data_IF_535957499580
#
_entry.id   IF_535957499580
#
_cell.length_a   1.000
_cell.length_b   1.000
_cell.length_c   1.000
_cell.angle_alpha   90.00
_cell.angle_beta   90.00
_cell.angle_gamma   90.00
#
_symmetry.space_group_name_H-M   'P 1'
#
loop_
_entity.id
_entity.type
_entity.pdbx_description
1 polymer ?
#
# COMPACT_ATOMS: atom_id res chain seq x y z
N UNK A 1 -15.41 15.26 40.19
CA UNK A 1 -15.64 14.28 39.14
C UNK A 1 -16.01 15.05 37.75
N UNK A 2 -14.71 15.79 37.09
CA UNK A 2 -14.97 16.08 36.00
C UNK A 2 -14.23 15.22 34.77
N UNK A 3 -15.92 14.61 34.27
CA UNK A 3 -16.00 14.24 32.92
C UNK A 3 -14.89 13.82 31.92
N UNK A 4 -13.50 13.50 31.51
CA UNK A 4 -12.94 13.98 30.54
C UNK A 4 -13.33 14.05 29.09
N UNK A 5 -13.60 14.78 27.76
CA UNK A 5 -14.68 14.36 26.84
C UNK A 5 -13.68 13.24 26.27
N UNK A 6 -14.25 11.78 26.61
CA UNK A 6 -13.74 10.94 25.27
C UNK A 6 -12.85 11.45 24.43
N UNK A 7 -12.33 11.69 23.95
CA UNK A 7 -11.77 12.02 22.40
C UNK A 7 -11.90 10.21 21.44
N UNK A 8 -13.24 10.18 20.93
CA UNK A 8 -13.40 9.54 19.99
C UNK A 8 -12.27 9.32 18.65
N UNK A 9 -11.85 8.16 18.52
CA UNK A 9 -10.51 7.42 17.63
C UNK A 9 -11.54 7.82 16.47
N UNK A 10 -10.72 8.39 15.35
CA UNK A 10 -11.65 8.47 14.12
C UNK A 10 -11.32 7.11 13.55
N UNK A 11 -12.88 6.79 12.85
CA UNK A 11 -13.24 5.45 12.27
C UNK A 11 -11.94 5.20 11.26
N UNK A 12 -11.46 4.02 10.86
CA UNK A 12 -10.76 4.16 9.25
C UNK A 12 -11.20 4.76 8.45
N UNK A 13 -12.40 4.56 7.81
CA UNK A 13 -12.54 5.35 7.18
C UNK A 13 -12.45 7.30 6.93
N UNK A 14 -12.75 7.73 8.15
CA UNK A 14 -12.27 9.29 8.47
C UNK A 14 -11.07 9.46 8.48
N UNK A 15 -10.22 8.41 9.20
CA UNK A 15 -8.76 8.44 9.26
C UNK A 15 -8.31 8.99 7.83
N UNK A 16 -8.57 8.41 6.67
CA UNK A 16 -8.10 8.09 5.85
C UNK A 16 -8.76 8.95 4.37
N UNK A 17 -9.91 9.68 4.84
CA UNK A 17 -10.62 10.96 4.18
C UNK A 17 -9.50 11.88 4.33
N UNK A 18 -9.54 12.24 5.57
CA UNK A 18 -8.33 13.06 6.43
C UNK A 18 -6.76 13.14 5.93
N UNK A 19 -6.68 11.95 5.75
CA UNK A 19 -5.03 11.78 4.90
C UNK A 19 -5.07 11.96 3.36
N UNK A 20 -6.18 11.73 3.03
CA UNK A 20 -6.39 12.11 1.08
C UNK A 20 -6.51 13.50 1.30
N UNK A 21 -7.28 14.50 2.27
CA UNK A 21 -7.45 15.53 2.18
C UNK A 21 -6.02 16.39 2.31
N UNK A 22 -5.35 15.67 3.43
CA UNK A 22 -4.13 16.35 3.78
C UNK A 22 -3.12 16.67 2.47
N UNK A 23 -2.78 15.28 2.31
CA UNK A 23 -2.19 15.19 1.00
C UNK A 23 -2.35 16.04 -0.60
N UNK A 24 -3.91 16.31 -0.84
CA UNK A 24 -4.42 16.64 -1.89
C UNK A 24 -3.84 18.60 -1.58
N UNK A 25 -4.19 18.53 -0.26
CA UNK A 25 -3.51 20.24 -0.06
C UNK A 25 -2.01 19.97 -0.10
N UNK A 26 -0.90 19.06 0.40
CA UNK A 26 0.05 19.32 0.48
C UNK A 26 0.51 19.28 -1.23
N UNK A 27 -0.28 18.54 -2.07
CA UNK A 27 -0.01 18.62 -3.62
C UNK A 27 -0.24 19.67 -4.23
N UNK A 28 -1.31 20.36 -3.81
CA UNK A 28 -1.58 22.12 -4.22
C UNK A 28 -0.43 22.75 -4.25
N UNK A 29 -0.07 23.37 -2.75
CA UNK A 29 1.07 23.63 -2.30
C UNK A 29 2.60 23.11 -2.89
N UNK A 30 2.88 22.27 -3.22
CA UNK A 30 4.28 21.25 -3.58
C UNK A 30 4.48 21.41 -5.15
N UNK A 31 3.55 22.15 -5.63
CA UNK A 31 3.12 22.04 -7.72
C UNK A 31 4.40 22.23 -8.61
N UNK A 32 6.20 22.01 -7.54
CA UNK A 32 6.73 22.25 -8.56
C UNK A 32 7.81 20.80 -8.49
N UNK A 33 8.13 19.94 -7.46
CA UNK A 33 9.14 19.27 -7.20
C UNK A 33 8.70 17.62 -7.11
N UNK A 34 7.19 17.10 -8.15
CA UNK A 34 6.69 16.11 -7.94
C UNK A 34 7.23 15.12 -9.21
N UNK A 35 7.25 16.10 -10.29
CA UNK A 35 7.54 15.25 -11.69
C UNK A 35 8.72 14.36 -11.68
N UNK A 36 10.38 15.13 -11.31
CA UNK A 36 11.46 14.80 -11.61
C UNK A 36 11.62 13.41 -10.26
N UNK A 37 11.26 13.26 -9.42
CA UNK A 37 11.25 11.69 -8.28
C UNK A 37 10.38 10.70 -9.04
N UNK A 38 9.27 10.95 -9.14
CA UNK A 38 8.20 9.65 -9.74
C UNK A 38 9.02 9.15 -10.98
N UNK A 39 9.92 9.78 -12.27
CA UNK A 39 10.60 9.71 -13.46
C UNK A 39 11.96 8.58 -12.73
N UNK A 40 12.62 9.46 -12.35
CA UNK A 40 13.99 8.81 -11.51
C UNK A 40 13.64 7.17 -10.97
N UNK A 41 12.20 7.33 -10.08
CA UNK A 41 12.08 6.44 -9.54
C UNK A 41 11.13 5.16 -10.84
N UNK A 42 10.79 5.71 -11.99
CA UNK A 42 10.35 4.60 -12.77
C UNK A 42 11.21 4.23 -13.30
N UNK A 43 11.85 4.71 -13.95
CA UNK A 43 13.78 4.58 -14.70
C UNK A 43 14.22 3.18 -13.71
N UNK A 44 14.32 3.97 -12.88
CA UNK A 44 15.06 2.76 -11.69
C UNK A 44 14.53 1.39 -11.53
N UNK A 45 12.93 1.90 -11.30
CA UNK A 45 12.58 0.32 -11.03
C UNK A 45 12.08 -0.40 -12.53
N UNK A 46 12.42 0.02 -13.67
CA UNK A 46 12.70 -0.55 -15.24
C UNK A 46 13.59 -1.29 -15.22
N UNK A 47 14.59 -1.23 -14.51
CA UNK A 47 16.12 -2.21 -14.91
C UNK A 47 15.64 -3.16 -13.98
N UNK A 48 14.91 -3.13 -13.06
CA UNK A 48 14.79 -4.31 -11.73
C UNK A 48 13.61 -4.97 -11.59
N UNK A 49 12.59 -4.62 -12.37
CA UNK A 49 11.36 -5.31 -12.64
C UNK A 49 11.57 -6.17 -14.02
N UNK A 50 11.98 -7.17 -13.88
CA UNK A 50 11.81 -8.31 -14.73
C UNK A 50 10.81 -8.89 -14.74
N UNK A 51 9.15 -8.95 -15.28
CA UNK A 51 8.19 -8.82 -15.08
C UNK A 51 7.89 -10.69 -15.52
N UNK A 52 8.59 -11.14 -16.45
CA UNK A 52 8.46 -12.53 -17.14
C UNK A 52 9.02 -13.23 -16.43
N UNK A 53 9.95 -12.97 -15.03
CA UNK A 53 10.76 -14.03 -14.20
C UNK A 53 9.73 -14.04 -13.03
N UNK A 54 8.87 -12.67 -12.68
CA UNK A 54 8.46 -12.69 -11.71
C UNK A 54 7.10 -13.58 -11.79
N UNK A 55 6.90 -13.89 -13.15
CA UNK A 55 5.15 -14.83 -13.14
C UNK A 55 5.72 -16.06 -13.31
N UNK A 56 6.91 -16.44 -14.14
CA UNK A 56 7.59 -17.76 -14.19
C UNK A 56 8.00 -18.42 -13.05
N UNK A 57 8.15 -17.43 -11.70
CA UNK A 57 8.84 -18.22 -10.63
C UNK A 57 7.32 -18.98 -9.85
N UNK A 58 7.79 -20.10 -9.18
CA UNK A 58 6.87 -20.55 -8.34
C UNK A 58 6.62 -19.35 -6.95
N UNK A 59 7.36 -18.53 -6.84
CA UNK A 59 6.93 -17.73 -5.34
C UNK A 59 5.62 -16.97 -5.97
N UNK A 60 4.90 -16.73 -5.08
CA UNK A 60 3.89 -15.83 -5.02
C UNK A 60 4.50 -14.48 -5.16
N UNK A 61 3.95 -13.60 -5.51
CA UNK A 61 3.92 -11.85 -5.15
C UNK A 61 2.59 -11.26 -5.42
N UNK A 62 2.58 -10.26 -4.53
CA UNK A 62 1.55 -9.69 -4.21
C UNK A 62 1.34 -8.33 -3.74
N UNK A 63 1.11 -7.21 -4.15
CA UNK A 63 0.87 -5.95 -3.51
C UNK A 63 -0.58 -5.40 -3.19
N UNK A 64 -0.84 -4.29 -2.61
CA UNK A 64 -1.50 -3.17 -2.00
C UNK A 64 -1.41 -1.87 -2.84
N UNK A 65 -2.71 -1.59 -3.66
CA UNK A 65 -2.69 -0.59 -3.99
C UNK A 65 -3.89 0.54 -3.75
N UNK A 66 -4.17 1.92 -3.74
CA UNK A 66 -5.31 2.23 -3.15
C UNK A 66 -5.75 3.35 -4.26
N UNK A 67 -7.32 2.70 -4.66
CA UNK A 67 -7.74 3.77 -6.03
C UNK A 67 -8.78 5.06 -4.96
N UNK A 68 -7.94 5.95 -5.82
CA UNK A 68 -8.82 7.50 -5.21
C UNK A 68 -10.44 7.41 -5.47
N UNK A 69 -11.04 7.78 -6.49
CA UNK A 69 -12.30 7.53 -7.19
C UNK A 69 -13.14 6.43 -6.05
N UNK A 70 -12.55 5.29 -6.16
CA UNK A 70 -13.24 4.37 -5.36
C UNK A 70 -12.77 4.31 -3.81
N UNK A 71 -11.86 4.87 -3.17
CA UNK A 71 -11.57 5.01 -1.83
C UNK A 71 -12.03 3.95 -1.53
N UNK A 72 -10.98 3.06 -2.21
CA UNK A 72 -10.67 1.32 -1.42
C UNK A 72 -9.54 0.59 -1.74
N UNK A 73 -8.85 -0.15 -1.35
CA UNK A 73 -7.58 -0.83 -0.95
C UNK A 73 -7.90 -2.26 -2.32
N UNK A 74 -6.92 -2.03 -3.44
CA UNK A 74 -6.77 -3.18 -4.17
C UNK A 74 -6.11 -4.30 -3.67
N UNK A 75 -6.08 -4.77 -3.35
CA UNK A 75 -5.05 -6.53 -3.24
C UNK A 75 -4.86 -7.48 -4.48
N UNK A 76 -3.84 -7.16 -4.59
CA UNK A 76 -3.77 -7.76 -5.96
C UNK A 76 -2.33 -8.92 -5.96
N UNK A 77 -2.71 -10.28 -6.87
CA UNK A 77 -1.78 -11.11 -6.51
C UNK A 77 -1.02 -11.24 -8.31
N UNK A 78 -0.10 -11.58 -8.41
CA UNK A 78 0.77 -11.87 -9.88
C UNK A 78 -0.33 -11.88 -10.68
N UNK A 79 -1.39 -13.19 -10.61
CA UNK A 79 -2.03 -13.69 -11.23
C UNK A 79 -2.99 -12.62 -11.49
N UNK A 80 -3.57 -12.20 -10.55
CA UNK A 80 -4.85 -11.03 -11.05
C UNK A 80 -4.65 -9.41 -11.77
N UNK A 81 -3.11 -9.47 -11.70
CA UNK A 81 -2.14 -8.54 -12.64
C UNK A 81 -3.03 -8.90 -14.10
N UNK A 82 -3.05 -8.26 -14.80
CA UNK A 82 -2.85 -8.04 -16.17
C UNK A 82 -1.57 -8.66 -16.92
N UNK A 83 -1.13 -8.92 -17.79
CA UNK A 83 -0.34 -9.06 -18.56
C UNK A 83 0.58 -7.68 -19.11
N UNK A 84 1.90 -7.47 -18.83
CA UNK A 84 2.66 -6.23 -19.08
C UNK A 84 2.31 -5.29 -17.95
N UNK A 85 1.67 -5.16 -17.00
CA UNK A 85 1.51 -4.32 -15.73
C UNK A 85 2.13 -4.42 -14.79
N UNK A 86 2.28 -5.71 -14.36
CA UNK A 86 3.57 -6.15 -13.14
C UNK A 86 3.68 -4.69 -12.37
N UNK A 87 4.93 -3.77 -13.49
CA UNK A 87 5.10 -2.80 -12.98
C UNK A 87 4.40 -1.16 -13.10
N UNK A 88 3.47 -1.17 -13.39
CA UNK A 88 2.64 -0.08 -13.44
C UNK A 88 1.83 -0.24 -12.00
N UNK A 89 1.60 -1.55 -11.36
CA UNK A 89 1.01 -1.94 -9.84
C UNK A 89 2.53 -1.78 -9.35
N UNK A 90 3.38 -2.02 -9.08
CA UNK A 90 4.19 -1.17 -8.46
C UNK A 90 4.46 -0.28 -8.67
N UNK A 91 4.88 0.25 -9.72
CA UNK A 91 4.78 2.26 -9.44
C UNK A 91 3.32 2.48 -8.40
N UNK A 92 2.39 1.92 -8.70
CA UNK A 92 0.99 2.38 -7.98
C UNK A 92 1.14 2.26 -6.64
N UNK A 93 1.73 0.70 -6.34
CA UNK A 93 2.03 0.59 -4.59
C UNK A 93 2.66 1.65 -4.32
N UNK A 94 3.53 2.12 -4.73
CA UNK A 94 4.77 3.17 -4.29
C UNK A 94 4.47 4.44 -4.63
N UNK A 95 3.66 4.86 -4.91
CA UNK A 95 3.17 5.98 -5.41
C UNK A 95 2.99 6.51 -3.93
N UNK A 96 3.80 7.05 -3.15
CA UNK A 96 3.51 8.21 -1.72
C UNK A 96 2.29 9.29 -2.17
N UNK A 97 1.00 9.20 -1.41
CA UNK A 97 0.21 10.63 -2.02
C UNK A 97 0.86 11.83 -2.11
N UNK A 98 1.76 12.07 -1.42
CA UNK A 98 2.09 13.70 -1.92
C UNK A 98 3.74 13.57 -3.35
N UNK A 99 3.65 12.03 -4.27
CA UNK A 99 3.94 11.73 -5.37
C UNK A 99 2.88 12.21 -6.35
N UNK A 100 3.35 11.56 -7.27
CA UNK A 100 2.50 11.89 -8.31
C UNK A 100 1.78 10.60 -8.72
N UNK A 101 0.25 10.69 -8.95
CA UNK A 101 -0.48 9.83 -8.58
C UNK A 101 -0.37 8.34 -9.65
N UNK A 102 -0.89 7.45 -10.00
CA UNK A 102 -0.43 6.73 -10.89
C UNK A 102 -1.53 6.11 -11.76
N UNK A 103 -1.68 5.85 -13.15
CA UNK A 103 -3.13 5.66 -14.02
C UNK A 103 -2.31 3.49 -14.31
N UNK A 104 -3.22 3.49 -14.55
CA UNK A 104 -2.90 1.93 -14.81
C UNK A 104 -3.75 1.90 -15.81
N UNK A 105 -3.13 1.23 -16.91
CA UNK A 105 -3.34 1.29 -18.80
C UNK A 105 -5.22 0.24 -18.39
N UNK A 106 -6.27 0.42 -18.99
CA UNK A 106 -7.45 -0.53 -19.23
C UNK A 106 -8.34 0.35 -17.80
N UNK A 107 -7.67 1.08 -16.61
CA UNK A 107 -7.97 2.16 -15.89
C UNK A 107 -8.06 3.69 -15.73
N UNK A 108 -8.26 4.61 -16.82
CA UNK A 108 -7.86 5.45 -17.39
C UNK A 108 -9.03 6.26 -16.50
N UNK A 109 -10.06 5.35 -15.43
CA UNK A 109 -11.22 6.79 -15.11
C UNK A 109 -10.68 6.95 -13.38
N UNK A 110 -9.51 5.87 -13.09
CA UNK A 110 -9.21 5.28 -12.07
C UNK A 110 -7.84 6.15 -12.02
N UNK A 111 -7.48 6.78 -10.76
CA UNK A 111 -5.80 7.20 -9.91
C UNK A 111 -5.51 6.18 -8.58
N UNK A 112 -4.77 5.88 -8.86
CA UNK A 112 -3.99 5.04 -7.96
C UNK A 112 -2.40 5.32 -6.81
N UNK A 113 -2.66 5.33 -5.71
CA UNK A 113 -1.64 5.59 -4.56
C UNK A 113 -1.36 4.52 -3.58
N UNK A 114 -0.03 4.42 -3.30
CA UNK A 114 0.49 3.49 -2.22
C UNK A 114 -0.70 3.38 -1.42
N UNK A 115 -0.78 1.81 -1.64
CA UNK A 115 -1.83 1.35 -0.96
C UNK A 115 -1.57 1.03 1.08
N UNK A 116 -0.48 1.54 1.30
CA UNK A 116 -0.03 1.70 2.77
C UNK A 116 -0.66 2.66 3.46
N UNK A 117 -1.80 3.45 2.84
CA UNK A 117 -2.24 4.21 3.03
C UNK A 117 -3.50 3.43 3.91
N UNK A 118 -3.86 2.94 3.40
CA UNK A 118 -5.33 1.27 4.01
C UNK A 118 -4.76 0.49 4.87
N UNK A 119 -3.52 -0.34 3.94
CA UNK A 119 -3.47 -1.03 4.85
C UNK A 119 -1.80 -2.18 4.59
N UNK A 120 -0.64 -1.47 5.57
CA UNK A 120 0.92 -1.10 5.31
C UNK A 120 1.14 -2.67 5.46
N UNK A 121 0.44 -3.54 6.34
CA UNK A 121 1.13 -4.79 6.47
C UNK A 121 -0.17 -5.55 5.77
N UNK A 122 0.13 -6.10 4.71
CA UNK A 122 -1.54 -7.34 4.10
C UNK A 122 -1.35 -8.59 4.31
N UNK A 123 -1.13 -8.92 5.49
CA UNK A 123 -1.15 -10.36 5.98
C UNK A 123 -2.31 -11.08 5.82
N UNK A 124 -3.63 -10.37 5.88
CA UNK A 124 -5.15 -10.81 5.58
C UNK A 124 -4.87 -11.34 4.08
N UNK A 125 -3.63 -10.77 2.95
CA UNK A 125 -3.37 -11.23 1.21
C UNK A 125 -3.16 -12.80 1.63
N UNK A 126 -1.90 -12.83 2.45
CA UNK A 126 -1.45 -14.41 2.69
C UNK A 126 -2.32 -15.33 3.56
N UNK A 127 -3.61 -15.03 4.19
CA UNK A 127 -3.90 -15.97 5.24
C UNK A 127 -5.21 -16.28 4.10
N UNK A 128 -5.67 -15.16 3.16
CA UNK A 128 -7.09 -15.58 2.53
C UNK A 128 -6.30 -16.40 1.07
N UNK A 129 -4.94 -16.86 0.86
CA UNK A 129 -4.30 -17.43 -0.49
C UNK A 129 -4.11 -18.62 0.28
N UNK A 130 -4.40 -19.01 1.73
CA UNK A 130 -3.85 -20.67 2.78
C UNK A 130 -2.60 -20.42 3.09
N UNK A 131 -1.35 -19.24 3.33
CA UNK A 131 -0.35 -19.97 4.12
C UNK A 131 -0.40 -19.61 5.29
N UNK A 132 0.15 -20.77 6.22
CA UNK A 132 0.07 -21.27 7.63
C UNK A 132 0.90 -20.37 8.19
N UNK A 133 2.09 -20.39 7.97
CA UNK A 133 3.15 -19.34 8.84
C UNK A 133 3.64 -18.28 7.86
N UNK A 134 3.23 -17.08 8.19
CA UNK A 134 3.63 -15.75 8.04
C UNK A 134 4.61 -15.20 8.49
N UNK A 135 5.82 -14.44 7.67
CA UNK A 135 6.47 -13.60 8.45
C UNK A 135 6.66 -12.25 8.10
N UNK A 136 6.04 -11.37 9.20
CA UNK A 136 6.10 -9.40 9.15
C UNK A 136 7.15 -9.18 9.26
N UNK A 137 7.65 -8.34 8.44
CA UNK A 137 9.04 -7.32 8.72
C UNK A 137 8.23 -5.95 8.80
N UNK A 138 8.30 -5.34 9.62
CA UNK A 138 7.76 -3.49 10.11
C UNK A 138 8.99 -2.83 9.42
N UNK A 139 8.95 -1.91 8.64
CA UNK A 139 10.13 -0.68 8.77
C UNK A 139 9.83 0.78 10.04
N UNK A 140 8.73 0.24 10.76
CA UNK A 140 8.63 1.10 11.23
C UNK A 140 8.13 0.77 12.76
N UNK A 141 8.68 1.33 14.09
CA UNK A 141 8.46 1.27 15.25
C UNK A 141 6.87 1.55 15.61
N UNK A 142 6.04 2.47 14.74
CA UNK A 142 4.69 2.91 15.57
C UNK A 142 3.60 1.57 15.22
N UNK A 143 3.08 1.37 16.22
CA UNK A 143 2.06 0.06 16.09
C UNK A 143 1.07 0.76 15.01
N UNK A 144 1.36 0.11 14.02
CA UNK A 144 0.26 -0.06 13.16
C UNK A 144 -1.22 -0.54 13.43
N UNK A 145 -1.89 -0.65 13.59
CA UNK A 145 -3.42 -1.80 13.71
C UNK A 145 -3.78 -2.33 12.64
N UNK A 146 -3.17 -2.68 11.74
CA UNK A 146 -3.77 -2.88 10.30
C UNK A 146 -3.91 -4.20 10.15
N UNK A 147 -2.77 -5.08 11.11
CA UNK A 147 -3.25 -6.84 11.12
C UNK A 147 -3.50 -7.28 12.52
N UNK A 148 -4.10 -6.27 13.58
CA UNK A 148 -4.62 -6.49 14.63
C UNK A 148 -5.68 -7.02 14.63
N UNK A 149 -6.53 -6.91 13.53
CA UNK A 149 -8.00 -6.97 13.38
C UNK A 149 -8.35 -8.42 12.44
N UNK A 150 -7.14 -9.19 12.00
CA UNK A 150 -7.15 -9.94 10.47
C UNK A 150 -7.45 -11.57 11.54
N UNK A 151 -8.58 -11.88 11.22
CA UNK A 151 -8.48 -13.59 11.35
C UNK A 151 -7.40 -14.34 10.75
N UNK A 152 -6.63 -14.51 11.22
CA UNK A 152 -5.50 -15.57 11.10
C UNK A 152 -6.24 -16.94 10.56
N UNK A 153 -6.96 -17.40 11.06
CA UNK A 153 -8.07 -18.95 10.30
C UNK A 153 -6.96 -19.77 11.10
N UNK A 154 -5.63 -19.39 12.03
CA UNK A 154 -4.87 -20.49 12.47
C UNK A 154 -3.40 -20.69 12.17
N UNK A 155 -3.51 -19.32 10.95
CA UNK A 155 -1.82 -19.30 10.63
C UNK A 155 -1.04 -18.73 11.52
N UNK A 156 0.15 -18.81 11.74
CA UNK A 156 1.48 -18.48 13.02
C UNK A 156 1.85 -17.06 12.02
N UNK A 157 1.67 -15.96 13.08
CA UNK A 157 2.57 -14.74 12.41
C UNK A 157 3.29 -14.48 13.67
N UNK A 158 4.40 -14.45 12.67
CA UNK A 158 5.78 -13.64 13.62
C UNK A 158 5.97 -12.22 12.65
N UNK A 159 5.83 -11.34 13.98
CA UNK A 159 5.87 -9.77 13.22
C UNK A 159 7.88 -9.28 13.97
N UNK A 160 8.48 -9.16 12.99
CA UNK A 160 9.87 -8.47 13.25
C UNK A 160 9.46 -6.88 13.17
N UNK A 161 10.03 -6.21 14.44
CA UNK A 161 9.78 -4.83 14.57
C UNK A 161 11.00 -4.22 14.86
N UNK A 162 11.84 -3.12 14.17
CA UNK A 162 13.26 -2.48 14.12
C UNK A 162 13.40 -2.47 15.84
N UNK A 163 14.28 -2.31 16.34
CA UNK A 163 14.37 -1.79 17.84
C UNK A 163 14.72 -0.23 17.84
N UNK A 164 15.22 0.26 16.83
CA UNK A 164 15.27 2.08 16.54
C UNK A 164 14.49 2.49 15.63
N UNK A 165 14.40 3.70 15.58
CA UNK A 165 13.81 4.43 13.93
C UNK A 165 14.84 4.80 13.12
N UNK A 166 14.35 3.98 12.03
CA UNK A 166 15.21 4.08 11.01
C UNK A 166 15.07 4.98 10.36
#
# INVERSE_FOLDING_TARGET
DMDEPSIKEPTQGQFNAQLIGNALQLLRNLGMFVDTTADKMRAFLKQYIDEKAIRKSNKDFGLVTYSVPDFAPHYMMKEDIPKGQIYDYVMASSAYPAFKWQKIEGKENKWFIDGGVYDNMPVKMLVDKGYDEIVAIRTNIKKYRAYRDVDLKGAKLLVFTPSEKL
#
